data_IF_272902387046
#
_entry.id   IF_272902387046
#
_cell.length_a   1.000
_cell.length_b   1.000
_cell.length_c   1.000
_cell.angle_alpha   90.00
_cell.angle_beta   90.00
_cell.angle_gamma   90.00
#
_symmetry.space_group_name_H-M   'P 1'
#
loop_
_entity.id
_entity.type
_entity.pdbx_description
1 polymer ?
#
# COMPACT_ATOMS: atom_id res chain seq x y z
N UNK A 1 33.46 -31.88 -1.94
CA UNK A 1 33.06 -31.58 -3.29
C UNK A 1 34.49 -30.16 -2.59
N UNK A 2 35.08 -29.11 -3.85
CA UNK A 2 35.19 -27.50 -3.95
C UNK A 2 34.02 -26.97 -3.97
N UNK A 3 33.80 -26.18 -3.14
CA UNK A 3 32.86 -25.39 -3.18
C UNK A 3 32.36 -24.06 -4.34
N UNK A 4 33.61 -24.37 -5.44
CA UNK A 4 34.44 -23.29 -6.02
C UNK A 4 33.19 -22.81 -7.25
N UNK A 5 33.06 -21.42 -8.13
CA UNK A 5 32.24 -21.74 -8.88
C UNK A 5 32.60 -22.04 -10.37
N UNK A 6 31.90 -22.62 -11.07
CA UNK A 6 31.90 -23.03 -12.32
C UNK A 6 31.40 -21.91 -13.41
N UNK A 7 30.47 -21.54 -12.91
CA UNK A 7 29.89 -20.42 -14.10
C UNK A 7 28.31 -19.51 -12.94
N UNK A 8 28.21 -18.55 -13.61
CA UNK A 8 27.18 -17.45 -13.50
C UNK A 8 26.45 -17.47 -14.51
N UNK A 9 25.50 -16.32 -14.43
CA UNK A 9 24.62 -15.78 -15.18
C UNK A 9 24.88 -14.59 -15.28
N UNK A 10 24.64 -13.95 -16.89
CA UNK A 10 24.63 -12.37 -16.59
C UNK A 10 24.46 -11.78 -15.91
N UNK A 11 22.48 -11.97 -15.09
CA UNK A 11 22.29 -11.38 -14.18
C UNK A 11 22.91 -11.65 -12.62
N UNK A 12 23.92 -12.41 -12.72
CA UNK A 12 24.42 -12.20 -11.37
C UNK A 12 25.84 -11.43 -11.63
N UNK A 13 26.42 -11.38 -12.50
CA UNK A 13 27.44 -10.62 -13.50
C UNK A 13 26.99 -9.07 -12.94
N UNK A 14 26.05 -8.46 -13.38
CA UNK A 14 25.19 -7.29 -13.61
C UNK A 14 24.87 -7.17 -11.75
N UNK A 15 24.74 -7.96 -11.17
CA UNK A 15 24.36 -7.62 -9.73
C UNK A 15 25.51 -7.53 -8.83
N UNK A 16 26.34 -7.79 -9.27
CA UNK A 16 27.63 -7.73 -8.29
C UNK A 16 28.47 -7.16 -9.09
N UNK A 17 28.35 -6.27 -10.17
CA UNK A 17 29.17 -5.15 -11.39
C UNK A 17 30.34 -5.91 -11.98
N UNK A 18 29.91 -7.41 -12.00
CA UNK A 18 31.26 -8.14 -12.15
C UNK A 18 31.45 -8.23 -13.76
N UNK A 19 32.35 -7.62 -14.35
CA UNK A 19 32.86 -7.48 -15.80
C UNK A 19 33.21 -9.05 -16.66
N UNK A 20 33.62 -9.74 -16.11
CA UNK A 20 33.96 -11.11 -16.54
C UNK A 20 33.41 -12.15 -15.55
N UNK A 21 33.02 -13.13 -16.37
CA UNK A 21 33.14 -14.25 -15.37
C UNK A 21 33.96 -15.38 -15.19
N UNK A 22 34.83 -14.95 -15.89
CA UNK A 22 36.10 -15.42 -14.99
C UNK A 22 36.71 -14.65 -14.04
N UNK A 23 36.65 -13.70 -13.53
CA UNK A 23 37.19 -13.16 -12.11
C UNK A 23 35.84 -14.07 -11.31
N UNK A 24 35.01 -15.41 -11.79
CA UNK A 24 34.69 -15.56 -10.63
C UNK A 24 34.93 -16.86 -10.49
N UNK A 25 34.85 -17.74 -12.14
CA UNK A 25 35.34 -19.16 -12.02
C UNK A 25 36.44 -19.54 -11.26
N UNK A 26 36.18 -20.27 -10.57
CA UNK A 26 37.03 -21.34 -9.58
C UNK A 26 37.61 -20.59 -8.29
N UNK A 27 36.66 -19.61 -8.16
CA UNK A 27 36.80 -19.29 -6.23
C UNK A 27 35.67 -19.21 -6.05
N UNK A 28 35.69 -19.29 -4.76
CA UNK A 28 34.58 -19.64 -3.40
C UNK A 28 33.35 -17.96 -3.34
N UNK A 29 32.77 -18.21 -2.69
CA UNK A 29 32.21 -17.07 -2.09
C UNK A 29 32.58 -16.38 -1.34
N UNK A 30 33.56 -17.00 -0.02
CA UNK A 30 34.43 -16.19 0.61
C UNK A 30 35.36 -15.43 0.16
N UNK A 31 36.44 -16.38 -1.27
CA UNK A 31 37.31 -15.52 -1.90
C UNK A 31 36.54 -14.07 -2.41
N UNK A 32 35.05 -14.10 -2.47
CA UNK A 32 34.64 -12.68 -3.39
C UNK A 32 33.79 -11.61 -2.40
N UNK A 33 34.03 -12.40 -0.54
CA UNK A 33 33.63 -11.63 0.14
C UNK A 33 32.36 -11.07 0.42
N UNK A 34 30.74 -11.30 -0.67
CA UNK A 34 30.15 -11.51 -0.61
C UNK A 34 29.09 -11.73 0.35
N UNK A 35 30.00 -12.06 1.55
CA UNK A 35 29.17 -12.91 3.19
C UNK A 35 29.62 -12.41 4.25
N UNK A 36 28.42 -11.40 5.16
CA UNK A 36 29.39 -11.19 6.58
C UNK A 36 29.24 -12.10 7.28
N UNK A 37 28.42 -13.20 7.13
CA UNK A 37 28.48 -14.78 7.94
C UNK A 37 28.09 -15.96 6.94
N UNK A 38 29.59 -16.03 6.82
CA UNK A 38 29.45 -17.14 5.43
C UNK A 38 29.26 -18.59 6.13
N UNK A 39 29.49 -18.84 7.08
CA UNK A 39 28.98 -20.48 8.11
C UNK A 39 27.82 -20.91 7.91
N UNK A 40 26.33 -20.10 8.02
CA UNK A 40 25.14 -20.76 7.69
C UNK A 40 25.17 -21.06 6.17
N UNK A 41 25.38 -20.82 5.14
CA UNK A 41 25.98 -21.09 3.69
C UNK A 41 26.64 -22.08 3.24
N UNK A 42 27.87 -22.02 4.09
CA UNK A 42 28.65 -23.23 4.24
C UNK A 42 28.13 -24.50 4.46
N UNK A 43 26.95 -24.32 5.19
CA UNK A 43 26.72 -25.73 6.35
C UNK A 43 25.77 -25.73 5.21
N UNK A 44 24.80 -24.83 4.46
CA UNK A 44 23.68 -25.35 3.60
C UNK A 44 24.07 -26.46 2.28
N UNK A 45 24.79 -25.43 1.91
CA UNK A 45 25.82 -25.65 0.81
C UNK A 45 26.51 -27.35 1.23
N UNK A 46 26.84 -27.66 2.21
CA UNK A 46 27.61 -29.03 2.75
C UNK A 46 26.27 -29.86 2.14
N UNK A 47 24.72 -29.68 2.93
CA UNK A 47 24.02 -30.35 3.11
C UNK A 47 23.44 -30.93 1.53
N UNK A 48 23.39 -29.51 0.48
CA UNK A 48 23.09 -29.98 -0.84
C UNK A 48 24.12 -30.60 -1.77
N UNK A 49 25.05 -30.38 -1.10
CA UNK A 49 26.55 -31.21 -1.98
C UNK A 49 26.99 -32.62 -1.26
N UNK A 50 26.38 -33.05 -0.06
CA UNK A 50 26.62 -34.57 0.45
C UNK A 50 25.97 -35.19 0.35
N UNK A 51 24.46 -34.69 1.04
CA UNK A 51 23.07 -35.41 0.94
C UNK A 51 22.23 -35.05 -0.29
N UNK A 52 22.70 -34.45 -1.08
CA UNK A 52 21.35 -34.14 -2.09
C UNK A 52 20.16 -33.04 -1.48
N UNK A 53 20.33 -32.56 -0.50
CA UNK A 53 19.37 -31.89 0.16
C UNK A 53 19.33 -30.66 -0.41
N UNK A 54 17.85 -30.26 -0.78
CA UNK A 54 17.29 -29.13 -1.77
C UNK A 54 17.28 -27.89 -0.44
N UNK A 55 18.06 -26.71 -0.18
CA UNK A 55 17.72 -25.55 0.45
C UNK A 55 16.74 -24.71 -0.15
N UNK A 56 15.64 -24.22 -0.12
CA UNK A 56 14.92 -23.48 -0.27
C UNK A 56 14.27 -22.16 0.55
N UNK A 57 14.05 -21.29 -0.10
CA UNK A 57 14.00 -20.04 0.31
C UNK A 57 14.62 -19.06 1.55
N UNK A 58 15.94 -19.56 1.78
CA UNK A 58 16.68 -19.07 2.57
C UNK A 58 17.19 -17.69 2.82
N UNK A 59 16.58 -17.35 3.89
CA UNK A 59 17.09 -15.80 3.97
C UNK A 59 18.34 -15.27 4.57
N UNK A 60 19.10 -14.66 4.14
CA UNK A 60 19.95 -14.47 4.32
C UNK A 60 20.42 -12.88 4.13
N UNK A 61 22.24 -12.78 4.01
CA UNK A 61 22.30 -11.63 3.61
C UNK A 61 23.63 -11.62 3.43
N UNK A 62 23.81 -10.53 1.83
CA UNK A 62 24.92 -10.45 0.96
C UNK A 62 25.44 -9.41 1.07
N UNK A 63 26.71 -8.80 0.40
CA UNK A 63 27.04 -7.55 0.42
C UNK A 63 27.12 -7.52 -1.23
N UNK A 64 26.87 -5.95 -1.13
CA UNK A 64 26.43 -5.52 -2.83
C UNK A 64 27.25 -4.21 -2.80
N UNK A 65 28.25 -3.74 -3.54
CA UNK A 65 29.27 -1.96 -3.84
C UNK A 65 29.44 -1.70 -1.78
N UNK A 66 29.71 -3.05 -1.02
CA UNK A 66 30.32 -2.53 0.37
C UNK A 66 28.70 -2.02 1.37
N UNK A 67 27.41 -2.19 0.72
CA UNK A 67 25.98 -2.21 1.74
C UNK A 67 25.89 -4.43 1.78
N UNK A 68 25.13 -4.09 2.90
CA UNK A 68 24.48 -5.41 3.08
C UNK A 68 23.11 -5.51 2.68
N UNK A 69 22.63 -6.75 1.78
CA UNK A 69 21.00 -6.52 1.22
C UNK A 69 20.45 -8.07 1.38
N UNK A 70 19.39 -7.93 2.25
CA UNK A 70 18.98 -8.70 2.13
C UNK A 70 18.52 -10.10 1.22
N UNK A 71 18.81 -11.10 0.38
CA UNK A 71 18.23 -11.95 -0.62
C UNK A 71 17.84 -13.16 0.11
N UNK A 72 16.85 -13.95 -0.51
CA UNK A 72 16.35 -15.10 -0.80
C UNK A 72 16.93 -16.11 -1.54
N UNK A 73 17.84 -17.52 -0.85
CA UNK A 73 18.42 -18.12 -1.89
C UNK A 73 17.65 -19.31 -1.70
N UNK A 74 17.47 -20.12 -3.15
CA UNK A 74 17.55 -21.58 -3.30
C UNK A 74 18.33 -22.48 -3.58
N UNK A 75 18.56 -23.30 -3.24
CA UNK A 75 20.00 -24.34 -3.79
C UNK A 75 19.43 -25.68 -4.59
N UNK A 76 20.01 -26.22 -5.57
CA UNK A 76 19.73 -27.75 -5.71
C UNK A 76 20.80 -28.07 -6.18
N UNK A 77 21.01 -29.90 -5.78
CA UNK A 77 22.18 -30.57 -6.32
C UNK A 77 21.90 -30.84 -7.65
N UNK A 78 23.14 -31.07 -8.57
CA UNK A 78 23.55 -30.86 -9.36
C UNK A 78 23.65 -32.47 -10.03
N UNK A 79 23.30 -33.71 -10.48
CA UNK A 79 23.16 -34.86 -10.57
C UNK A 79 24.02 -35.32 -11.61
N UNK A 80 25.43 -36.11 -11.88
CA UNK A 80 25.68 -37.24 -13.05
C UNK A 80 25.21 -38.65 -13.05
N UNK A 81 24.31 -38.98 -13.04
CA UNK A 81 23.25 -40.03 -13.13
C UNK A 81 23.16 -40.24 -11.48
N UNK A 82 23.48 -40.65 -10.73
CA UNK A 82 23.38 -41.40 -9.54
C UNK A 82 24.25 -40.58 -7.99
N UNK A 83 25.10 -39.59 -9.24
CA UNK A 83 26.42 -38.83 -8.10
C UNK A 83 26.19 -37.23 -8.58
N UNK A 84 26.65 -37.06 -7.05
CA UNK A 84 26.41 -35.47 -7.35
C UNK A 84 27.41 -34.52 -7.50
N UNK A 85 27.43 -34.12 -8.45
CA UNK A 85 28.35 -33.39 -9.29
C UNK A 85 28.61 -31.92 -9.19
N UNK A 86 27.71 -31.23 -8.01
CA UNK A 86 27.53 -30.03 -7.83
C UNK A 86 26.70 -29.29 -7.49
N UNK A 87 26.07 -27.98 -7.29
CA UNK A 87 25.01 -28.07 -6.92
C UNK A 87 24.54 -25.95 -7.60
N UNK A 88 23.47 -26.22 -8.28
CA UNK A 88 23.57 -24.97 -8.76
C UNK A 88 21.97 -23.83 -8.04
N UNK A 89 22.12 -22.38 -7.89
CA UNK A 89 21.24 -21.66 -7.22
C UNK A 89 21.01 -20.36 -7.80
N UNK A 90 20.37 -19.98 -7.68
CA UNK A 90 19.40 -18.71 -7.28
C UNK A 90 18.68 -17.72 -6.47
N UNK A 91 18.94 -16.59 -6.64
CA UNK A 91 18.36 -16.00 -5.53
C UNK A 91 17.81 -14.48 -6.09
N UNK A 92 16.92 -13.72 -4.78
CA UNK A 92 16.04 -12.76 -4.89
C UNK A 92 16.50 -11.79 -3.96
N UNK A 93 16.98 -10.77 -4.48
CA UNK A 93 17.33 -9.33 -3.40
C UNK A 93 15.67 -8.55 -2.92
N UNK A 94 15.36 -8.81 -1.63
CA UNK A 94 14.56 -8.88 -0.54
C UNK A 94 14.02 -7.19 -0.43
N UNK A 95 15.22 -6.51 -0.54
CA UNK A 95 15.31 -5.10 -0.38
C UNK A 95 15.35 -4.22 -1.68
N UNK A 96 15.24 -4.83 -3.14
CA UNK A 96 14.96 -4.59 -4.73
C UNK A 96 13.44 -4.69 -4.30
N UNK A 97 13.26 -5.42 -4.37
CA UNK A 97 11.85 -6.18 -4.21
C UNK A 97 10.66 -4.78 -3.20
N UNK A 98 11.26 -5.15 -2.51
CA UNK A 98 10.23 -3.82 -1.62
C UNK A 98 10.51 -2.47 -1.62
N UNK A 99 11.69 -2.24 -2.60
CA UNK A 99 12.01 -0.72 -3.13
C UNK A 99 11.20 -0.44 -4.29
N UNK A 100 11.14 -1.59 -5.27
CA UNK A 100 10.26 -1.31 -6.52
C UNK A 100 8.52 -1.36 -5.84
N UNK A 101 8.53 -2.25 -5.03
CA UNK A 101 6.73 -1.73 -4.57
C UNK A 101 6.63 -0.28 -3.84
N UNK A 102 7.49 0.01 -2.99
CA UNK A 102 7.25 1.43 -2.73
C UNK A 102 7.22 2.23 -3.64
N UNK A 103 7.78 2.00 -4.98
CA UNK A 103 7.79 3.08 -6.09
C UNK A 103 6.71 2.97 -6.31
N UNK A 104 5.96 1.87 -6.87
CA UNK A 104 4.55 1.45 -6.97
C UNK A 104 3.69 1.74 -6.17
N UNK A 105 3.83 1.92 -5.35
CA UNK A 105 2.76 2.30 -4.27
C UNK A 105 2.87 3.76 -4.47
N UNK A 106 3.95 4.41 -4.49
CA UNK A 106 4.30 5.78 -4.33
C UNK A 106 3.50 6.58 -5.91
N UNK A 107 3.43 5.95 -7.01
CA UNK A 107 3.10 6.23 -7.72
C UNK A 107 1.46 6.14 -7.94
N UNK A 108 1.17 4.90 -7.44
CA UNK A 108 -0.25 4.80 -7.12
C UNK A 108 -1.37 5.80 -6.94
N UNK A 109 -2.21 6.31 -8.10
CA UNK A 109 -3.60 7.17 -7.46
C UNK A 109 -4.98 6.67 -6.75
N UNK A 110 -4.59 4.83 -6.94
CA UNK A 110 -5.34 4.17 -5.99
C UNK A 110 -5.32 3.96 -4.40
N UNK A 111 -6.36 3.75 -3.45
CA UNK A 111 -5.90 3.44 -2.63
C UNK A 111 -6.24 1.96 -2.06
N UNK A 112 -5.08 1.18 -1.49
CA UNK A 112 -5.12 -0.33 -1.74
C UNK A 112 -6.41 -1.00 -0.50
N UNK A 113 -7.00 -0.36 0.36
CA UNK A 113 -8.12 -0.83 1.41
C UNK A 113 -9.28 -0.95 0.72
N UNK A 114 -9.77 0.01 -0.37
CA UNK A 114 -10.79 0.93 -0.62
C UNK A 114 -11.04 0.31 -1.64
N UNK A 115 -10.02 0.59 -3.21
CA UNK A 115 -9.69 0.71 -3.85
C UNK A 115 -10.49 1.65 -4.81
N UNK A 116 -10.61 3.24 -3.62
CA UNK A 116 -11.27 4.26 -4.08
C UNK A 116 -9.82 4.88 -4.95
N UNK A 117 -10.02 6.05 -5.35
CA UNK A 117 -8.82 7.07 -5.24
C UNK A 117 -8.38 7.32 -3.89
N UNK A 118 -6.47 7.28 -4.14
CA UNK A 118 -6.15 8.13 -2.64
C UNK A 118 -5.66 9.67 -2.74
N UNK A 119 -5.28 10.28 -1.98
CA UNK A 119 -4.87 11.65 -1.75
C UNK A 119 -4.64 12.14 -3.06
N UNK A 120 -3.75 11.52 -3.62
CA UNK A 120 -2.92 12.23 -4.90
C UNK A 120 -4.46 11.93 -6.10
N UNK A 121 -4.70 10.74 -6.03
CA UNK A 121 -5.67 10.44 -7.14
C UNK A 121 -7.08 11.73 -6.60
N UNK A 122 -7.45 11.88 -5.62
CA UNK A 122 -8.73 13.23 -5.81
C UNK A 122 -7.61 14.58 -6.02
N UNK A 123 -6.33 14.98 -5.68
CA UNK A 123 -5.40 16.07 -6.49
C UNK A 123 -5.65 16.23 -7.86
N UNK A 124 -5.73 15.25 -8.34
CA UNK A 124 -5.98 15.40 -9.82
C UNK A 124 -6.91 15.75 -10.36
N UNK A 125 -8.28 14.88 -10.04
CA UNK A 125 -9.60 14.96 -9.85
C UNK A 125 -10.15 16.70 -9.63
N UNK A 126 -9.55 17.03 -8.68
CA UNK A 126 -9.75 18.67 -7.80
C UNK A 126 -8.90 19.31 -8.62
N UNK A 127 -7.75 19.32 -9.37
CA UNK A 127 -7.80 20.17 -10.93
C UNK A 127 -8.45 19.74 -11.64
N UNK A 128 -8.95 19.16 -12.26
CA UNK A 128 -9.79 18.95 -13.31
C UNK A 128 -11.50 20.08 -12.98
N UNK A 129 -11.68 19.61 -11.97
CA UNK A 129 -12.79 20.37 -11.50
C UNK A 129 -12.58 21.94 -11.06
N UNK A 130 -11.55 22.73 -10.69
CA UNK A 130 -11.18 23.75 -10.03
C UNK A 130 -10.61 24.52 -11.90
N UNK A 131 -10.08 23.55 -13.18
CA UNK A 131 -9.95 24.07 -14.12
C UNK A 131 -11.16 24.52 -14.88
N UNK A 132 -12.54 23.09 -14.76
CA UNK A 132 -13.56 23.90 -15.18
C UNK A 132 -14.37 24.96 -14.73
N UNK A 133 -14.58 24.90 -13.69
CA UNK A 133 -14.97 26.23 -12.81
C UNK A 133 -14.14 27.43 -13.17
N UNK A 134 -12.76 27.89 -13.28
CA UNK A 134 -12.11 28.77 -14.07
C UNK A 134 -12.49 29.24 -15.77
N UNK A 135 -12.89 28.09 -16.63
CA UNK A 135 -13.13 28.22 -17.97
C UNK A 135 -14.35 28.52 -18.11
N UNK A 136 -15.49 27.38 -17.59
CA UNK A 136 -16.78 27.42 -17.87
C UNK A 136 -17.36 28.18 -16.19
N UNK A 137 -17.28 28.44 -15.50
CA UNK A 137 -17.61 29.19 -14.20
C UNK A 137 -18.32 27.86 -13.98
N UNK A 138 -18.29 26.68 -14.01
CA UNK A 138 -19.02 25.41 -13.65
C UNK A 138 -18.42 25.03 -11.97
N UNK A 139 -19.14 25.54 -11.04
CA UNK A 139 -18.54 25.55 -9.58
C UNK A 139 -19.12 23.74 -9.68
N UNK A 140 -18.21 23.62 -8.39
CA UNK A 140 -18.05 22.50 -8.00
C UNK A 140 -18.03 22.44 -6.25
N UNK A 141 -19.01 20.70 -5.78
CA UNK A 141 -18.99 20.66 -4.27
C UNK A 141 -17.72 19.99 -3.58
N UNK A 142 -16.99 20.25 -3.02
CA UNK A 142 -16.46 19.13 -2.08
C UNK A 142 -16.43 18.84 -0.87
N UNK A 143 -16.80 17.40 -1.05
CA UNK A 143 -17.66 16.56 0.63
C UNK A 143 -16.28 15.86 1.50
N UNK A 144 -16.65 15.86 2.64
CA UNK A 144 -15.28 15.46 3.51
C UNK A 144 -16.33 14.70 4.29
N UNK A 145 -16.16 13.63 4.24
CA UNK A 145 -16.98 12.30 5.08
C UNK A 145 -16.13 11.97 6.07
N UNK A 146 -16.30 11.39 7.36
CA UNK A 146 -15.83 11.00 8.60
C UNK A 146 -16.68 9.92 9.18
N UNK A 147 -16.14 8.66 9.17
CA UNK A 147 -16.98 7.33 10.44
C UNK A 147 -15.73 7.05 11.84
N UNK A 148 -15.83 7.89 12.39
CA UNK A 148 -14.66 7.55 13.33
C UNK A 148 -15.05 6.80 14.54
N UNK A 149 -15.95 5.81 14.33
CA UNK A 149 -16.24 4.46 15.04
C UNK A 149 -15.02 3.51 14.15
N UNK A 150 -14.52 3.57 13.03
CA UNK A 150 -13.94 2.51 12.59
C UNK A 150 -12.34 2.74 12.98
N UNK A 151 -12.07 3.82 13.83
CA UNK A 151 -10.77 3.74 14.26
C UNK A 151 -11.04 3.20 15.35
N UNK A 152 -11.88 3.43 16.28
CA UNK A 152 -12.13 2.57 17.36
C UNK A 152 -12.61 0.76 17.66
N UNK A 153 -13.24 0.86 16.32
CA UNK A 153 -13.15 -0.57 16.16
C UNK A 153 -11.40 -0.91 15.58
N UNK A 154 -11.09 -0.46 14.86
CA UNK A 154 -9.52 -0.89 14.84
C UNK A 154 -8.67 -1.36 16.14
N UNK A 155 -8.67 -0.15 17.03
CA UNK A 155 -8.23 -0.29 18.65
C UNK A 155 -8.64 -1.70 19.37
N UNK A 156 -10.33 -1.51 19.49
CA UNK A 156 -10.77 -2.47 20.20
C UNK A 156 -10.71 -4.09 19.99
N UNK A 157 -11.27 -4.06 18.21
CA UNK A 157 -11.07 -5.22 18.14
C UNK A 157 -10.18 -5.80 16.95
N UNK A 158 -9.38 -5.07 16.46
CA UNK A 158 -7.82 -5.20 15.71
C UNK A 158 -8.45 -4.81 14.27
N UNK A 159 -7.22 -5.26 13.45
CA UNK A 159 -7.38 -4.10 12.02
C UNK A 159 -8.07 -4.87 11.19
N UNK A 160 -8.53 -6.40 11.16
CA UNK A 160 -9.19 -7.71 10.02
C UNK A 160 -10.90 -6.45 9.92
N UNK A 161 -10.99 -6.66 11.60
CA UNK A 161 -12.45 -6.21 11.92
C UNK A 161 -12.98 -4.65 11.43
N UNK A 162 -11.60 -3.87 11.66
CA UNK A 162 -12.29 -2.34 10.94
C UNK A 162 -11.99 -2.34 9.13
N UNK A 163 -11.13 -3.55 8.89
CA UNK A 163 -11.00 -3.31 7.39
C UNK A 163 -12.35 -4.03 6.82
N UNK A 164 -13.40 -4.82 7.49
CA UNK A 164 -14.15 -5.43 6.94
C UNK A 164 -15.24 -4.21 7.37
N UNK A 165 -15.39 -3.38 8.14
CA UNK A 165 -16.22 -2.91 8.42
C UNK A 165 -15.66 -1.26 7.48
N UNK A 166 -14.66 -0.93 7.09
CA UNK A 166 -14.37 0.21 6.01
C UNK A 166 -14.86 -0.12 4.77
N UNK A 167 -14.68 -1.56 4.33
CA UNK A 167 -15.35 -2.24 3.38
C UNK A 167 -17.03 -2.03 2.60
N UNK A 168 -17.84 -2.29 4.13
CA UNK A 168 -18.90 -2.41 4.15
C UNK A 168 -19.37 -0.15 4.21
N UNK A 169 -18.70 0.57 4.58
CA UNK A 169 -19.01 1.89 4.53
C UNK A 169 -18.29 2.37 2.98
N UNK A 170 -17.70 1.97 2.84
CA UNK A 170 -16.75 1.93 1.21
C UNK A 170 -18.33 2.13 -0.01
N UNK A 171 -18.93 0.48 0.52
CA UNK A 171 -20.08 0.22 -0.34
C UNK A 171 -21.05 1.19 -0.64
N UNK A 172 -21.56 1.73 0.80
CA UNK A 172 -22.85 2.17 0.59
C UNK A 172 -22.13 3.94 0.50
N UNK A 173 -21.61 4.29 0.62
CA UNK A 173 -20.57 5.38 -0.17
C UNK A 173 -20.55 5.35 -1.69
N UNK A 174 -19.76 4.01 -2.14
CA UNK A 174 -20.11 3.95 -3.40
C UNK A 174 -21.61 4.25 -4.20
N UNK A 175 -22.43 3.40 -3.50
CA UNK A 175 -23.61 3.35 -4.05
C UNK A 175 -24.30 4.83 -4.51
N UNK A 176 -24.12 5.50 -3.30
CA UNK A 176 -24.68 6.81 -3.59
C UNK A 176 -23.89 7.72 -4.02
N UNK A 177 -23.13 7.33 -4.77
CA UNK A 177 -22.45 8.32 -5.62
C UNK A 177 -21.69 6.96 -7.00
N UNK A 178 -22.90 7.57 -8.37
CA UNK A 178 -22.05 6.54 -8.98
C UNK A 178 -20.88 7.02 -9.92
N UNK A 179 -20.63 8.35 -9.83
CA UNK A 179 -19.17 8.67 -10.21
C UNK A 179 -17.96 8.53 -9.35
N UNK A 180 -17.79 6.64 -9.32
CA UNK A 180 -16.72 6.75 -8.24
C UNK A 180 -15.41 6.94 -8.46
N UNK A 181 -15.04 7.51 -9.61
CA UNK A 181 -13.77 8.51 -10.08
C UNK A 181 -13.51 9.44 -9.13
N UNK A 182 -14.71 10.08 -8.84
CA UNK A 182 -14.30 11.24 -7.88
C UNK A 182 -14.58 11.33 -6.56
N UNK A 183 -14.29 9.86 -5.90
CA UNK A 183 -14.46 9.37 -4.27
C UNK A 183 -12.73 8.87 -4.19
N UNK A 184 -12.37 9.88 -3.06
CA UNK A 184 -10.83 9.33 -2.60
C UNK A 184 -11.08 8.87 -0.69
N UNK A 185 -10.38 7.55 -0.34
CA UNK A 185 -10.12 7.21 0.78
C UNK A 185 -8.71 7.99 1.54
N UNK A 186 -9.11 9.15 2.28
CA UNK A 186 -7.68 9.76 2.55
C UNK A 186 -7.08 9.13 4.10
N UNK A 187 -7.41 7.77 4.07
CA UNK A 187 -6.78 7.14 5.49
C UNK A 187 -7.95 6.76 6.60
N UNK A 188 -7.52 6.17 6.99
CA UNK A 188 -8.08 5.78 8.73
C UNK A 188 -9.74 5.53 8.60
N UNK A 189 -10.90 6.60 8.81
CA UNK A 189 -11.69 6.93 8.40
C UNK A 189 -12.58 7.84 8.02
N UNK A 190 -11.79 8.77 6.87
CA UNK A 190 -11.86 9.47 6.02
C UNK A 190 -12.15 9.28 4.54
N UNK A 191 -13.21 9.82 4.02
CA UNK A 191 -13.04 9.86 2.75
C UNK A 191 -13.62 11.33 2.56
N UNK A 192 -13.22 11.27 0.89
CA UNK A 192 -13.81 12.89 -0.20
C UNK A 192 -14.12 12.36 -0.87
N UNK A 193 -15.04 13.38 -1.71
CA UNK A 193 -15.36 13.41 -3.13
C UNK A 193 -15.71 14.11 -3.49
N UNK A 194 -15.74 14.91 -4.92
CA UNK A 194 -15.79 16.15 -5.87
C UNK A 194 -17.24 16.20 -6.16
N UNK A 195 -18.03 16.54 -6.44
CA UNK A 195 -19.35 16.97 -7.54
C UNK A 195 -19.16 18.38 -8.22
N UNK A 196 -20.10 17.85 -9.21
CA UNK A 196 -20.70 19.16 -10.05
C UNK A 196 -21.64 19.57 -9.47
N UNK A 197 -21.83 21.26 -10.12
CA UNK A 197 -22.38 21.68 -9.38
C UNK A 197 -22.48 22.31 -7.80
N UNK A 198 -23.69 23.46 -6.60
CA UNK A 198 -23.87 23.54 -5.80
C UNK A 198 -24.57 22.85 -5.26
N UNK A 199 -23.84 22.85 -3.35
CA UNK A 199 -25.35 22.52 -2.95
C UNK A 199 -27.28 22.68 -3.20
N UNK A 200 -27.54 21.43 -3.52
CA UNK A 200 -29.20 21.34 -3.46
C UNK A 200 -30.09 20.61 -2.62
N UNK A 201 -31.14 21.17 -2.55
CA UNK A 201 -32.17 20.54 -1.73
C UNK A 201 -31.83 18.23 -1.76
N UNK A 202 -31.58 17.96 -2.92
CA UNK A 202 -31.19 16.63 -2.75
C UNK A 202 -30.35 16.24 -2.48
N UNK A 203 -29.09 16.95 -2.76
CA UNK A 203 -27.88 17.11 -1.54
C UNK A 203 -27.69 16.38 -0.85
N UNK A 204 -28.84 17.12 0.39
CA UNK A 204 -28.72 16.88 1.72
C UNK A 204 -30.09 16.06 1.90
N UNK A 205 -30.70 14.99 1.21
CA UNK A 205 -31.01 14.26 1.12
C UNK A 205 -30.73 13.04 0.68
N UNK A 206 -29.73 13.17 -0.24
CA UNK A 206 -28.28 12.05 -0.31
C UNK A 206 -27.91 11.79 1.17
N UNK A 207 -27.29 12.74 1.42
CA UNK A 207 -26.10 12.57 2.64
C UNK A 207 -26.97 11.90 3.96
N UNK A 208 -28.33 12.45 4.36
CA UNK A 208 -29.45 11.78 5.01
C UNK A 208 -29.46 10.21 4.69
N UNK A 209 -29.54 9.73 3.42
CA UNK A 209 -29.90 8.85 3.30
C UNK A 209 -28.46 7.97 3.42
N UNK A 210 -27.49 8.36 2.75
CA UNK A 210 -26.03 7.96 3.46
C UNK A 210 -25.86 7.89 4.97
N UNK A 211 -26.10 9.06 5.74
CA UNK A 211 -26.20 8.14 7.40
C UNK A 211 -27.17 7.61 7.36
N UNK A 212 -28.22 7.62 6.98
CA UNK A 212 -29.11 6.20 7.68
C UNK A 212 -28.63 4.78 7.14
N UNK A 213 -28.44 4.47 6.10
CA UNK A 213 -27.60 3.87 5.35
C UNK A 213 -26.26 3.11 5.72
N UNK A 214 -24.96 3.62 6.53
CA UNK A 214 -24.23 3.81 6.92
C UNK A 214 -24.73 3.22 8.85
N UNK A 215 -25.53 4.01 9.25
CA UNK A 215 -26.29 3.77 10.28
C UNK A 215 -26.58 2.41 10.96
N UNK A 216 -27.38 2.09 9.79
CA UNK A 216 -28.30 0.61 9.79
C UNK A 216 -27.01 -0.93 9.53
N UNK A 217 -25.36 -0.23 9.60
CA UNK A 217 -24.69 -1.37 9.89
C UNK A 217 -24.58 -1.45 11.42
N UNK A 218 -24.94 -2.65 12.25
CA UNK A 218 -25.13 -2.75 13.82
C UNK A 218 -24.36 -3.91 13.80
N UNK A 219 -23.66 -4.78 12.56
CA UNK A 219 -22.13 -5.71 13.26
C UNK A 219 -21.14 -5.50 12.64
N UNK A 220 -20.69 -6.04 12.86
CA UNK A 220 -19.27 -6.76 11.66
C UNK A 220 -18.50 -7.63 12.36
N UNK A 221 -18.67 -8.84 11.91
CA UNK A 221 -17.83 -10.18 12.21
C UNK A 221 -18.64 -10.62 13.75
N UNK A 222 -19.61 -10.35 14.29
CA UNK A 222 -20.09 -10.69 15.65
C UNK A 222 -19.85 -9.39 16.40
N UNK A 223 -19.59 -8.35 16.40
CA UNK A 223 -19.07 -7.58 17.08
C UNK A 223 -20.60 -6.17 16.59
N UNK A 224 -20.78 -5.82 17.44
CA UNK A 224 -22.18 -4.70 17.68
C UNK A 224 -21.47 -3.33 17.48
N UNK A 225 -21.34 -2.45 16.62
CA UNK A 225 -21.49 -1.45 16.25
C UNK A 225 -22.49 -0.69 16.05
N UNK A 226 -22.65 0.55 16.41
CA UNK A 226 -23.18 1.83 16.30
C UNK A 226 -22.38 2.93 15.32
N UNK A 227 -22.52 3.20 13.99
CA UNK A 227 -21.69 4.52 13.49
C UNK A 227 -22.77 5.60 13.37
N UNK A 228 -21.69 6.80 13.22
CA UNK A 228 -22.37 7.59 12.73
C UNK A 228 -21.82 8.54 11.79
N UNK A 229 -22.17 9.38 10.82
CA UNK A 229 -21.65 9.89 9.38
C UNK A 229 -21.14 11.51 9.95
N UNK A 230 -20.35 11.61 10.03
CA UNK A 230 -20.14 12.99 10.08
C UNK A 230 -19.61 13.60 8.51
N UNK A 231 -19.80 14.65 7.85
CA UNK A 231 -19.31 15.28 7.04
C UNK A 231 -19.08 16.45 7.00
N UNK A 232 -18.82 17.71 6.18
CA UNK A 232 -18.38 18.73 6.04
C UNK A 232 -18.27 19.18 4.54
N UNK A 233 -18.84 20.47 4.31
CA UNK A 233 -19.09 20.61 2.50
C UNK A 233 -18.42 22.07 2.42
N UNK A 234 -17.60 22.50 1.03
CA UNK A 234 -17.21 23.51 0.81
C UNK A 234 -17.67 23.34 -0.90
N UNK A 235 -18.03 24.59 -1.37
CA UNK A 235 -17.67 25.02 -2.85
C UNK A 235 -16.60 25.25 -3.48
N UNK A 236 -16.29 25.28 -4.72
CA UNK A 236 -15.29 25.78 -5.30
C UNK A 236 -14.92 27.03 -4.82
N UNK A 237 -16.34 27.94 -5.13
CA UNK A 237 -16.33 29.18 -5.67
C UNK A 237 -15.35 29.83 -4.17
N UNK A 238 -15.94 28.88 -2.99
CA UNK A 238 -15.43 29.63 -1.40
C UNK A 238 -14.06 29.49 -1.09
N UNK A 239 -13.41 29.11 -2.25
CA UNK A 239 -11.41 29.28 -2.24
C UNK A 239 -11.13 29.94 -3.61
N UNK A 240 -10.14 30.49 -3.71
CA UNK A 240 -8.71 30.95 -4.29
C UNK A 240 -8.25 29.48 -5.38
N UNK A 241 -7.87 28.42 -4.38
CA UNK A 241 -7.36 26.84 -4.97
C UNK A 241 -8.03 26.03 -4.05
N UNK A 242 -7.42 24.78 -4.43
CA UNK A 242 -7.97 23.74 -4.03
C UNK A 242 -7.36 23.05 -2.42
N UNK A 243 -6.17 24.03 -1.83
CA UNK A 243 -5.95 24.45 -0.37
C UNK A 243 -6.76 25.13 0.66
N UNK A 244 -7.34 26.11 0.02
CA UNK A 244 -8.13 26.81 0.77
C UNK A 244 -9.55 26.39 1.23
N UNK A 245 -9.83 25.48 0.09
CA UNK A 245 -11.12 24.90 0.20
C UNK A 245 -10.84 23.84 1.39
N UNK A 246 -9.80 22.61 1.19
CA UNK A 246 -9.65 21.69 2.10
C UNK A 246 -9.10 22.34 3.57
N UNK A 247 -8.80 23.74 3.92
CA UNK A 247 -8.76 24.78 4.92
C UNK A 247 -10.26 24.54 5.55
N UNK A 248 -11.21 25.61 4.84
CA UNK A 248 -12.37 25.33 5.02
C UNK A 248 -13.01 24.28 5.26
N UNK A 249 -12.73 23.08 4.52
CA UNK A 249 -13.64 21.74 5.10
C UNK A 249 -13.19 21.38 6.19
N UNK A 250 -11.85 21.17 6.57
CA UNK A 250 -11.12 20.83 7.78
C UNK A 250 -11.85 22.02 9.27
N UNK A 251 -11.86 23.23 9.10
CA UNK A 251 -12.48 24.16 9.89
C UNK A 251 -14.10 23.99 10.25
N UNK A 252 -15.20 23.93 8.94
CA UNK A 252 -16.37 23.50 8.53
C UNK A 252 -16.50 22.08 9.88
N UNK A 253 -15.35 21.10 9.46
CA UNK A 253 -15.48 19.78 10.16
C UNK A 253 -15.54 19.87 11.74
N UNK A 254 -14.36 20.54 12.07
CA UNK A 254 -14.30 20.43 13.49
C UNK A 254 -15.32 21.39 14.42
N UNK A 255 -15.90 22.43 13.60
CA UNK A 255 -17.03 23.35 14.31
C UNK A 255 -18.10 22.43 14.65
N UNK A 256 -18.34 21.53 13.61
CA UNK A 256 -19.57 20.40 13.75
C UNK A 256 -19.35 19.26 14.48
N UNK A 257 -18.23 18.95 14.99
CA UNK A 257 -17.71 18.45 16.08
C UNK A 257 -17.97 18.91 17.32
N UNK A 258 -17.75 19.95 17.41
CA UNK A 258 -17.65 21.13 18.53
C UNK A 258 -19.25 20.58 18.99
N UNK A 259 -20.22 21.38 18.02
CA UNK A 259 -21.63 21.29 18.36
C UNK A 259 -22.27 20.14 18.87
N UNK A 260 -21.50 19.15 18.47
CA UNK A 260 -22.50 17.50 18.44
C UNK A 260 -21.90 17.31 20.28
N UNK A 261 -20.36 17.63 20.83
CA UNK A 261 -20.21 17.25 21.93
C UNK A 261 -20.42 18.02 22.69
N UNK A 262 -21.05 19.68 22.74
CA UNK A 262 -21.26 20.54 23.52
C UNK A 262 -23.04 20.79 23.82
N UNK A 263 -23.65 19.55 22.71
CA UNK A 263 -25.28 19.31 23.38
C UNK A 263 -25.30 17.71 24.42
N UNK A 264 -23.97 17.23 24.45
CA UNK A 264 -23.95 15.94 25.31
C UNK A 264 -23.50 16.15 26.57
N UNK A 265 -22.84 16.96 27.00
CA UNK A 265 -22.64 17.47 28.13
C UNK A 265 -23.65 18.86 29.10
#
# INVERSE_FOLDING_TARGET
MSRRFVGVSQAFLDYYEIRNVADIVGKTDEDMGWHINYHHFKDEERAVLEYGAISRDVVGQCIVRGRPHHIMATKFPVYRGKKIIGLIGYFYDLDKIDSQQKQIEELSIIDKETQLLNFRGLLLVAMQYANNYRIFSDDYTCVLLDVPEIDRIRRDYGPDVAQELLHRVTEEIVRMNPLKETIAHLGNCRFMYLKSGSEDQGFREQMMSLANAIHHIKDVQGYRCTLYLQYAMAKGSEGRNFDDILKLLSARFSAAQQQQYGKQA
#
